data_IF_758920409478
#
_entry.id   IF_758920409478
#
_cell.length_a   1.000
_cell.length_b   1.000
_cell.length_c   1.000
_cell.angle_alpha   90.00
_cell.angle_beta   90.00
_cell.angle_gamma   90.00
#
_symmetry.space_group_name_H-M   'P 1'
#
loop_
_entity.id
_entity.type
_entity.pdbx_description
1 polymer ?
#
# COMPACT_ATOMS: atom_id res chain seq x y z
N UNK A 1 23.06 -19.82 -37.36
CA UNK A 1 21.71 -19.79 -36.63
C UNK A 1 20.99 -18.66 -37.50
N UNK A 2 21.24 -17.30 -37.16
CA UNK A 2 20.73 -16.17 -37.49
C UNK A 2 20.67 -16.13 -39.06
N UNK A 3 21.35 -16.02 -39.57
CA UNK A 3 20.87 -16.30 -41.10
C UNK A 3 20.15 -17.61 -41.69
N UNK A 4 20.20 -19.22 -41.39
CA UNK A 4 19.20 -19.85 -41.36
C UNK A 4 18.12 -19.59 -41.10
N UNK A 5 17.76 -19.13 -39.72
CA UNK A 5 16.50 -18.39 -39.00
C UNK A 5 15.90 -17.54 -40.03
N UNK A 6 16.41 -16.69 -40.47
CA UNK A 6 15.89 -15.52 -41.53
C UNK A 6 15.81 -16.06 -42.73
N UNK A 7 16.43 -17.11 -43.50
CA UNK A 7 15.74 -17.82 -44.11
C UNK A 7 14.75 -18.46 -44.51
N UNK A 8 14.02 -19.08 -43.14
CA UNK A 8 13.34 -19.88 -42.92
C UNK A 8 12.13 -19.11 -42.87
N UNK A 9 12.57 -17.81 -41.61
CA UNK A 9 11.22 -17.08 -41.34
C UNK A 9 11.68 -15.22 -41.17
N UNK A 10 11.92 -14.77 -42.52
CA UNK A 10 12.22 -13.68 -42.92
C UNK A 10 11.77 -12.42 -42.02
N UNK A 11 10.50 -12.80 -41.31
CA UNK A 11 10.39 -11.61 -40.02
C UNK A 11 10.80 -11.97 -38.85
N UNK A 12 11.87 -12.62 -38.72
CA UNK A 12 12.52 -12.96 -37.65
C UNK A 12 13.08 -11.55 -37.56
N UNK A 13 13.66 -10.53 -38.45
CA UNK A 13 14.67 -9.56 -38.37
C UNK A 13 14.34 -8.59 -37.63
N UNK A 14 12.92 -8.52 -37.18
CA UNK A 14 12.69 -7.30 -36.66
C UNK A 14 11.81 -8.15 -34.92
N UNK A 15 12.27 -9.19 -34.51
CA UNK A 15 11.61 -9.69 -33.49
C UNK A 15 12.75 -9.94 -33.17
N UNK A 16 13.31 -9.21 -31.83
CA UNK A 16 14.51 -10.01 -30.79
C UNK A 16 13.56 -11.52 -30.32
N UNK A 17 14.93 -12.04 -30.27
CA UNK A 17 14.83 -13.76 -29.44
C UNK A 17 16.05 -13.68 -28.68
N UNK A 18 16.18 -14.55 -27.35
CA UNK A 18 16.87 -15.15 -26.81
C UNK A 18 17.00 -16.64 -26.69
N UNK A 19 18.69 -17.27 -26.64
CA UNK A 19 18.74 -18.64 -26.96
C UNK A 19 19.55 -18.73 -25.96
N UNK A 20 19.64 -20.33 -25.08
CA UNK A 20 20.52 -20.84 -24.33
C UNK A 20 20.53 -22.61 -24.56
N UNK A 21 21.06 -22.98 -24.86
CA UNK A 21 21.93 -24.52 -24.44
C UNK A 21 22.19 -24.85 -23.41
N UNK A 22 21.26 -25.80 -22.74
CA UNK A 22 21.42 -26.68 -21.48
C UNK A 22 21.64 -28.19 -21.51
N UNK A 23 22.72 -28.42 -20.80
CA UNK A 23 22.82 -30.17 -20.52
C UNK A 23 21.90 -30.25 -19.51
N UNK A 24 21.14 -31.43 -20.08
CA UNK A 24 20.07 -32.09 -18.73
C UNK A 24 20.76 -33.10 -18.28
N UNK A 25 20.88 -32.54 -16.63
CA UNK A 25 21.88 -33.76 -15.61
C UNK A 25 21.81 -34.72 -15.98
N UNK A 26 22.93 -35.26 -15.88
CA UNK A 26 23.52 -37.08 -15.58
C UNK A 26 23.21 -37.22 -17.09
N UNK A 27 23.21 -36.57 -18.15
CA UNK A 27 22.43 -37.45 -19.57
C UNK A 27 23.21 -36.32 -20.77
N UNK A 28 24.01 -37.53 -21.30
CA UNK A 28 24.50 -36.79 -23.02
C UNK A 28 23.43 -35.92 -23.66
N UNK A 29 21.79 -35.33 -22.88
CA UNK A 29 21.09 -34.82 -23.90
C UNK A 29 20.97 -32.87 -24.07
N UNK A 30 21.24 -32.62 -24.81
CA UNK A 30 21.48 -30.84 -25.35
C UNK A 30 19.42 -30.16 -24.98
N UNK A 31 19.65 -29.51 -24.33
CA UNK A 31 18.46 -29.09 -24.54
C UNK A 31 18.57 -27.39 -25.42
N UNK A 32 18.14 -26.83 -25.78
CA UNK A 32 17.83 -25.51 -26.69
C UNK A 32 16.71 -24.88 -26.59
N UNK A 33 16.83 -23.91 -25.25
CA UNK A 33 15.52 -23.08 -25.29
C UNK A 33 15.61 -21.99 -26.27
N UNK A 34 14.36 -21.31 -26.74
CA UNK A 34 14.26 -20.02 -27.58
C UNK A 34 13.12 -19.30 -26.79
N UNK A 35 13.44 -18.14 -26.23
CA UNK A 35 12.40 -17.26 -25.95
C UNK A 35 12.32 -16.10 -26.86
N UNK A 36 11.06 -16.12 -27.82
CA UNK A 36 10.84 -14.54 -28.73
C UNK A 36 9.10 -14.13 -28.32
N UNK A 37 9.00 -13.31 -28.74
CA UNK A 37 7.33 -12.89 -28.75
C UNK A 37 6.46 -13.02 -29.61
N UNK A 38 6.95 -13.96 -30.68
CA UNK A 38 6.30 -15.15 -31.65
C UNK A 38 6.21 -16.42 -31.20
N UNK A 39 5.80 -17.29 -31.07
CA UNK A 39 5.37 -18.76 -31.17
C UNK A 39 5.87 -19.22 -32.13
N UNK A 40 5.74 -18.60 -33.31
CA UNK A 40 6.10 -19.50 -34.73
C UNK A 40 8.05 -19.48 -34.73
N UNK A 41 7.86 -18.11 -34.40
CA UNK A 41 9.43 -17.87 -34.42
C UNK A 41 10.66 -19.04 -33.19
N UNK A 42 10.06 -18.76 -32.26
CA UNK A 42 10.41 -19.87 -31.22
C UNK A 42 11.15 -21.41 -32.26
N UNK A 43 9.74 -21.57 -32.96
CA UNK A 43 9.52 -23.26 -33.14
C UNK A 43 10.83 -23.45 -34.26
N UNK A 44 10.88 -21.98 -35.29
CA UNK A 44 11.78 -22.17 -36.73
C UNK A 44 13.27 -22.21 -35.88
N UNK A 45 13.08 -21.15 -34.74
CA UNK A 45 14.89 -21.18 -33.90
C UNK A 45 15.65 -21.44 -33.84
N UNK A 46 14.28 -22.60 -32.56
CA UNK A 46 14.95 -23.75 -31.79
C UNK A 46 15.25 -24.90 -32.95
N UNK A 47 14.36 -25.32 -34.01
CA UNK A 47 14.55 -26.50 -34.89
C UNK A 47 16.04 -25.93 -36.10
N UNK A 48 15.92 -25.05 -36.15
CA UNK A 48 16.89 -24.21 -37.16
C UNK A 48 18.70 -24.58 -36.56
N UNK A 49 18.42 -24.16 -35.00
CA UNK A 49 19.50 -24.58 -33.96
C UNK A 49 19.97 -25.77 -34.07
N UNK A 50 19.17 -26.87 -33.82
CA UNK A 50 19.79 -28.13 -33.65
C UNK A 50 20.02 -28.88 -34.96
N UNK A 51 19.67 -28.24 -36.27
CA UNK A 51 20.32 -28.26 -37.53
C UNK A 51 21.84 -27.83 -37.43
N UNK A 52 21.79 -26.76 -37.19
CA UNK A 52 23.33 -26.09 -37.62
C UNK A 52 24.19 -26.99 -36.81
N UNK A 53 23.69 -27.38 -35.34
CA UNK A 53 24.68 -27.87 -34.22
C UNK A 53 24.91 -29.58 -34.99
N UNK A 54 23.70 -30.05 -35.57
CA UNK A 54 24.18 -31.61 -36.16
C UNK A 54 25.05 -31.11 -37.20
N UNK A 55 24.41 -30.65 -38.19
CA UNK A 55 25.43 -30.06 -39.05
C UNK A 55 26.91 -30.20 -38.98
N UNK A 56 27.33 -29.16 -37.74
CA UNK A 56 28.41 -28.34 -37.90
C UNK A 56 29.11 -29.89 -36.97
N UNK A 57 28.47 -30.66 -35.97
CA UNK A 57 29.31 -31.81 -35.51
C UNK A 57 29.40 -32.98 -36.65
N UNK A 58 28.54 -33.02 -37.48
CA UNK A 58 29.19 -33.79 -38.88
C UNK A 58 30.46 -33.48 -39.29
N UNK A 59 30.23 -32.43 -39.70
CA UNK A 59 31.39 -31.64 -40.29
C UNK A 59 32.65 -31.75 -39.76
N UNK A 60 32.51 -31.82 -37.89
CA UNK A 60 34.00 -31.32 -37.56
C UNK A 60 34.22 -33.21 -37.63
N UNK A 61 33.33 -34.14 -37.19
CA UNK A 61 33.47 -35.59 -37.17
C UNK A 61 33.99 -36.23 -38.72
N UNK A 62 33.50 -35.62 -39.68
CA UNK A 62 34.22 -35.97 -41.14
C UNK A 62 36.05 -35.80 -41.01
N UNK A 63 36.20 -34.14 -40.66
CA UNK A 63 37.64 -33.98 -40.54
C UNK A 63 38.50 -34.23 -39.89
N UNK A 64 37.71 -34.89 -38.73
CA UNK A 64 38.07 -35.94 -37.31
C UNK A 64 38.22 -36.95 -38.00
N UNK A 65 37.85 -37.93 -38.85
CA UNK A 65 38.09 -38.87 -39.34
C UNK A 65 38.93 -38.88 -40.59
N UNK A 66 39.00 -37.94 -40.70
CA UNK A 66 39.86 -37.51 -42.29
C UNK A 66 41.66 -37.80 -41.28
N UNK A 67 41.49 -37.26 -40.10
CA UNK A 67 42.88 -36.56 -39.72
C UNK A 67 43.14 -37.90 -38.81
N UNK A 68 42.30 -38.75 -38.50
CA UNK A 68 42.64 -40.03 -37.54
C UNK A 68 43.00 -41.01 -38.47
N UNK A 69 42.69 -41.02 -40.35
CA UNK A 69 43.07 -41.74 -40.97
C UNK A 69 44.41 -41.42 -42.04
N UNK A 70 44.82 -40.20 -42.16
CA UNK A 70 46.36 -39.70 -42.38
C UNK A 70 47.29 -40.16 -41.30
N UNK A 71 46.70 -39.53 -39.75
CA UNK A 71 48.04 -40.09 -38.75
C UNK A 71 47.88 -41.54 -38.45
N UNK A 72 47.05 -42.46 -39.07
CA UNK A 72 47.02 -43.89 -38.85
C UNK A 72 48.19 -44.19 -40.02
N UNK A 73 47.73 -43.94 -41.73
CA UNK A 73 48.59 -43.95 -42.40
C UNK A 73 50.07 -43.97 -42.49
N UNK A 74 50.27 -42.39 -41.55
CA UNK A 74 51.40 -41.97 -41.38
C UNK A 74 52.34 -43.26 -40.37
N UNK A 75 51.54 -43.63 -39.26
CA UNK A 75 51.81 -44.75 -38.22
C UNK A 75 52.15 -46.50 -39.13
N UNK A 76 51.69 -46.14 -40.07
CA UNK A 76 52.14 -47.30 -40.63
C UNK A 76 52.99 -47.63 -41.66
N UNK A 77 53.02 -46.09 -42.58
CA UNK A 77 54.32 -46.30 -43.35
C UNK A 77 55.80 -45.91 -43.06
N UNK A 78 55.84 -45.09 -41.34
CA UNK A 78 56.94 -45.07 -40.90
C UNK A 78 57.85 -46.22 -40.86
N UNK A 79 57.40 -47.67 -40.05
CA UNK A 79 57.93 -48.86 -39.78
C UNK A 79 58.11 -49.59 -41.35
N UNK A 80 57.64 -49.47 -42.19
CA UNK A 80 58.14 -50.06 -43.68
C UNK A 80 59.38 -49.75 -44.24
N UNK A 81 59.95 -48.15 -44.15
CA UNK A 81 60.94 -47.85 -44.52
C UNK A 81 61.96 -47.85 -43.53
N UNK A 82 62.22 -48.50 -42.23
CA UNK A 82 62.83 -48.96 -41.34
C UNK A 82 63.25 -50.26 -41.56
N UNK A 83 62.03 -51.13 -42.26
CA UNK A 83 62.17 -52.53 -42.25
C UNK A 83 63.44 -53.10 -43.54
N UNK A 84 63.38 -52.02 -44.86
CA UNK A 84 64.28 -52.34 -45.93
C UNK A 84 65.32 -51.63 -45.69
N UNK A 85 65.70 -50.97 -44.42
CA UNK A 85 66.71 -50.50 -43.78
C UNK A 85 67.46 -51.17 -42.66
N UNK A 86 66.84 -52.27 -42.28
CA UNK A 86 67.16 -53.39 -41.61
C UNK A 86 67.57 -54.85 -42.46
N UNK A 87 67.46 -54.69 -43.75
CA UNK A 87 67.97 -56.00 -44.55
C UNK A 87 69.74 -55.65 -44.86
N UNK A 88 70.02 -54.59 -44.56
CA UNK A 88 71.41 -54.48 -44.73
C UNK A 88 72.61 -54.29 -43.71
N UNK A 89 72.85 -54.84 -42.53
CA UNK A 89 74.01 -54.32 -41.60
C UNK A 89 73.87 -54.88 -40.64
N UNK A 90 74.81 -56.12 -40.22
CA UNK A 90 74.59 -56.48 -38.37
C UNK A 90 74.95 -55.31 -37.64
N UNK A 91 74.27 -55.08 -36.50
CA UNK A 91 74.64 -55.07 -35.00
C UNK A 91 73.60 -54.03 -34.35
N UNK A 92 72.96 -55.32 -33.08
CA UNK A 92 72.74 -54.22 -32.07
C UNK A 92 73.98 -53.62 -31.28
N UNK A 93 73.52 -52.31 -30.68
CA UNK A 93 73.42 -52.23 -29.36
C UNK A 93 72.12 -51.42 -28.58
N UNK A 94 71.73 -51.93 -27.41
CA UNK A 94 70.88 -51.43 -26.11
C UNK A 94 70.05 -49.87 -26.28
N UNK A 95 69.20 -49.85 -26.07
CA UNK A 95 68.23 -48.44 -25.82
C UNK A 95 67.72 -48.89 -24.89
N UNK A 96 67.96 -47.61 -23.30
CA UNK A 96 67.50 -47.13 -22.46
C UNK A 96 66.32 -46.63 -22.15
N UNK A 97 65.62 -47.58 -21.39
CA UNK A 97 63.70 -46.99 -21.34
C UNK A 97 63.89 -45.89 -20.31
N UNK A 98 63.90 -44.50 -20.59
CA UNK A 98 63.92 -43.50 -19.95
C UNK A 98 63.04 -42.53 -20.39
N UNK A 99 61.65 -42.41 -19.54
CA UNK A 99 60.96 -41.91 -19.84
C UNK A 99 60.63 -40.60 -20.55
N UNK A 100 60.04 -40.20 -21.69
CA UNK A 100 59.25 -39.13 -21.93
C UNK A 100 58.27 -39.88 -23.27
N UNK A 101 56.91 -39.48 -22.84
CA UNK A 101 55.99 -38.97 -23.03
C UNK A 101 55.60 -38.47 -24.50
N UNK A 102 55.62 -39.32 -25.39
CA UNK A 102 55.08 -39.24 -26.15
C UNK A 102 53.86 -39.80 -26.45
N UNK A 103 53.03 -39.05 -25.65
CA UNK A 103 51.21 -39.37 -25.57
C UNK A 103 50.37 -38.25 -26.22
N UNK A 104 51.07 -37.60 -27.53
CA UNK A 104 50.63 -36.89 -28.32
C UNK A 104 49.79 -37.44 -29.31
N UNK A 105 50.15 -38.59 -30.12
CA UNK A 105 49.29 -39.62 -31.23
C UNK A 105 48.23 -39.97 -30.11
N UNK A 106 48.59 -40.55 -28.79
CA UNK A 106 47.91 -41.43 -28.47
C UNK A 106 46.09 -40.04 -28.01
N UNK A 107 46.58 -39.07 -27.65
CA UNK A 107 45.69 -37.91 -27.29
C UNK A 107 44.91 -37.71 -28.52
N UNK A 108 45.72 -37.67 -29.58
CA UNK A 108 44.70 -37.15 -30.83
C UNK A 108 43.71 -38.36 -31.19
N UNK A 109 44.33 -39.57 -30.92
CA UNK A 109 43.48 -40.52 -31.65
C UNK A 109 42.10 -40.82 -30.74
N UNK A 110 42.51 -40.42 -29.46
CA UNK A 110 41.55 -40.70 -28.04
C UNK A 110 40.31 -39.29 -28.55
N UNK A 111 40.76 -38.33 -29.03
CA UNK A 111 40.21 -36.70 -29.60
C UNK A 111 39.38 -37.36 -30.96
N UNK A 112 39.98 -37.41 -31.79
CA UNK A 112 39.35 -38.28 -33.15
C UNK A 112 38.21 -39.24 -32.87
N UNK A 113 38.81 -40.63 -31.40
CA UNK A 113 37.45 -41.39 -31.29
C UNK A 113 36.29 -40.35 -30.59
N UNK A 114 36.54 -39.78 -30.23
CA UNK A 114 34.71 -39.10 -29.76
C UNK A 114 34.20 -39.00 -30.67
N UNK A 115 34.20 -40.02 -31.55
CA UNK A 115 32.56 -39.81 -32.57
C UNK A 115 31.23 -40.38 -31.96
N UNK A 116 31.03 -38.59 -31.64
CA UNK A 116 29.70 -38.42 -30.58
C UNK A 116 28.83 -37.93 -31.81
N UNK A 117 28.01 -39.32 -32.58
CA UNK A 117 27.10 -38.75 -33.12
C UNK A 117 25.60 -38.44 -32.80
N UNK A 118 25.57 -36.88 -32.67
CA UNK A 118 24.64 -36.06 -32.40
C UNK A 118 23.36 -36.51 -33.17
N UNK A 119 22.34 -36.73 -32.48
CA UNK A 119 20.75 -37.12 -33.37
C UNK A 119 20.12 -35.96 -32.50
N UNK A 120 18.83 -35.09 -33.21
CA UNK A 120 17.61 -34.72 -32.91
C UNK A 120 17.03 -36.00 -32.23
N UNK A 121 16.60 -35.75 -30.93
CA UNK A 121 15.46 -36.52 -30.41
C UNK A 121 14.38 -36.04 -30.32
N UNK A 122 13.79 -34.75 -30.14
CA UNK A 122 12.43 -34.40 -30.83
C UNK A 122 13.03 -33.14 -31.46
N UNK A 123 11.52 -32.29 -31.87
CA UNK A 123 11.66 -30.96 -32.71
C UNK A 123 11.06 -30.01 -31.87
N UNK A 124 10.90 -29.05 -31.67
CA UNK A 124 10.24 -27.81 -31.24
C UNK A 124 8.90 -27.77 -31.89
N UNK A 125 7.78 -27.84 -31.02
CA UNK A 125 6.69 -27.34 -31.61
C UNK A 125 6.11 -25.81 -31.06
N UNK A 126 5.54 -25.12 -31.61
CA UNK A 126 4.49 -23.68 -31.93
C UNK A 126 3.72 -23.92 -30.46
N UNK A 127 4.58 -22.80 -29.22
CA UNK A 127 3.78 -22.73 -28.09
C UNK A 127 2.09 -22.55 -28.32
N UNK A 128 1.11 -22.88 -27.48
CA UNK A 128 0.16 -22.74 -28.16
C UNK A 128 -0.97 -21.75 -26.61
N UNK A 129 0.10 -21.63 -25.99
CA UNK A 129 0.41 -20.72 -24.61
C UNK A 129 1.34 -19.91 -24.24
N UNK A 130 1.16 -18.88 -23.73
CA UNK A 130 2.73 -17.87 -23.60
C UNK A 130 3.12 -18.73 -22.09
N UNK A 131 4.57 -18.83 -21.77
CA UNK A 131 4.89 -19.98 -20.95
C UNK A 131 5.77 -18.60 -19.75
N UNK A 132 5.68 -16.95 -20.23
CA UNK A 132 6.27 -16.66 -19.32
C UNK A 132 5.51 -14.47 -19.64
N UNK A 133 5.39 -13.82 -18.75
CA UNK A 133 5.19 -14.17 -17.44
C UNK A 133 3.72 -14.92 -16.76
N UNK A 134 4.13 -15.22 -15.60
CA UNK A 134 2.92 -15.94 -14.71
C UNK A 134 2.20 -14.49 -14.68
N UNK A 135 1.47 -14.13 -15.22
CA UNK A 135 0.25 -13.02 -14.98
C UNK A 135 -0.22 -13.40 -13.49
N UNK A 136 -1.09 -14.50 -13.22
CA UNK A 136 -2.15 -14.57 -12.07
C UNK A 136 -0.91 -14.39 -10.74
N UNK A 137 0.62 -14.85 -10.63
CA UNK A 137 1.13 -15.04 -9.78
C UNK A 137 1.96 -13.61 -9.32
N UNK A 138 2.24 -12.58 -10.44
CA UNK A 138 2.73 -11.46 -10.33
C UNK A 138 1.49 -10.67 -9.94
N UNK A 139 -0.18 -10.71 -10.72
CA UNK A 139 -0.55 -9.85 -10.11
C UNK A 139 -1.42 -10.69 -8.39
N UNK A 140 -1.17 -11.91 -8.37
CA UNK A 140 -1.48 -12.37 -6.27
C UNK A 140 -0.26 -11.77 -5.51
N UNK A 141 0.68 -11.79 -6.22
CA UNK A 141 1.51 -10.80 -5.42
C UNK A 141 1.75 -9.79 -5.16
N UNK A 142 1.13 -9.14 -6.54
CA UNK A 142 0.93 -7.32 -6.57
C UNK A 142 -0.31 -7.05 -5.64
N UNK A 143 -1.38 -7.76 -5.52
CA UNK A 143 -2.44 -7.78 -4.37
C UNK A 143 -2.36 -7.90 -2.57
N UNK A 144 -1.20 -9.10 -2.78
CA UNK A 144 -0.76 -9.17 -1.36
C UNK A 144 0.35 -7.76 -0.79
N UNK A 145 1.15 -7.68 -1.70
CA UNK A 145 1.94 -5.90 -1.17
C UNK A 145 0.62 -4.47 -1.48
N UNK A 146 0.05 -4.62 -2.19
CA UNK A 146 -0.95 -3.51 -2.09
C UNK A 146 -1.69 -3.72 -0.53
N UNK A 147 -2.53 -4.80 -0.55
CA UNK A 147 -3.08 -4.81 0.99
C UNK A 147 -2.29 -4.39 2.28
N UNK A 148 -0.53 -4.81 1.97
CA UNK A 148 0.09 -4.50 3.82
C UNK A 148 0.21 -2.97 3.40
N UNK A 149 0.37 -2.55 2.41
CA UNK A 149 1.05 -1.68 2.26
C UNK A 149 0.05 -0.27 2.05
N UNK A 150 -1.29 -0.47 1.53
CA UNK A 150 -2.27 0.10 1.92
C UNK A 150 -2.88 0.45 3.59
N UNK A 151 -2.82 -0.87 3.88
CA UNK A 151 -3.00 -0.88 5.27
C UNK A 151 -1.80 -0.16 6.48
N UNK A 152 -0.91 -0.38 6.19
CA UNK A 152 0.37 -0.26 7.11
C UNK A 152 0.23 1.20 6.76
N UNK A 153 -0.28 2.79 5.48
CA UNK A 153 -0.44 3.84 5.45
C UNK A 153 -1.69 4.00 5.81
N UNK A 154 -2.55 3.54 5.94
CA UNK A 154 -4.03 3.82 7.08
C UNK A 154 -3.31 3.88 8.41
N UNK A 155 -2.68 2.85 9.09
CA UNK A 155 -2.35 3.20 10.50
C UNK A 155 -1.44 3.96 10.70
N UNK A 156 -0.58 4.39 9.53
CA UNK A 156 0.70 5.37 9.92
C UNK A 156 -0.07 6.92 9.86
N UNK A 157 -1.04 7.07 8.92
CA UNK A 157 -2.26 8.25 9.12
C UNK A 157 -3.05 8.33 10.11
N UNK A 158 -3.32 7.43 10.80
CA UNK A 158 -3.76 7.39 11.85
C UNK A 158 -3.27 7.65 13.43
N UNK A 159 -1.78 7.01 13.17
CA UNK A 159 -0.49 7.60 14.22
C UNK A 159 -0.31 8.82 14.04
N UNK A 160 -0.66 9.66 13.04
CA UNK A 160 -0.12 11.13 12.80
C UNK A 160 -1.14 11.50 13.32
N UNK A 161 -2.68 11.05 13.65
CA UNK A 161 -3.63 12.08 13.88
C UNK A 161 -3.55 12.46 15.73
N UNK A 162 -3.39 13.28 15.55
CA UNK A 162 -3.12 13.77 17.14
C UNK A 162 -4.67 13.73 17.56
N UNK A 163 -5.84 14.06 17.30
CA UNK A 163 -6.91 14.17 17.82
C UNK A 163 -7.07 13.57 19.20
N UNK A 164 -7.78 14.14 20.23
CA UNK A 164 -8.05 13.71 21.85
C UNK A 164 -9.63 13.07 21.14
N UNK A 165 -9.63 11.82 21.48
CA UNK A 165 -10.35 11.22 20.94
C UNK A 165 -11.32 10.55 22.34
N UNK A 166 -10.34 10.21 23.56
CA UNK A 166 -10.47 9.25 23.92
C UNK A 166 -10.85 10.26 25.88
N UNK A 167 -11.86 9.69 26.44
CA UNK A 167 -11.31 10.60 27.82
C UNK A 167 -10.13 10.16 28.70
N UNK A 168 -9.32 8.97 28.75
CA UNK A 168 -8.11 9.08 29.32
C UNK A 168 -7.05 9.77 28.50
N UNK A 169 -7.00 10.42 27.01
CA UNK A 169 -6.84 11.16 26.57
C UNK A 169 -6.27 13.05 27.72
N UNK A 170 -7.54 13.20 27.87
CA UNK A 170 -7.90 14.58 28.48
C UNK A 170 -7.57 14.39 29.75
N UNK A 171 -7.35 13.65 30.74
CA UNK A 171 -6.67 12.82 31.73
C UNK A 171 -5.65 13.29 31.77
N UNK A 172 -4.73 12.52 30.77
CA UNK A 172 -3.12 12.56 30.70
C UNK A 172 -2.80 13.95 30.01
N UNK A 173 -3.25 14.32 28.94
CA UNK A 173 -2.36 15.84 28.45
C UNK A 173 -3.39 17.16 29.96
N UNK A 174 -4.72 17.13 29.83
CA UNK A 174 -4.92 18.29 30.95
C UNK A 174 -5.32 18.56 32.23
N UNK A 175 -4.92 16.83 32.50
CA UNK A 175 -5.09 16.69 34.18
C UNK A 175 -6.10 17.60 34.97
N UNK A 176 -7.48 17.72 34.03
CA UNK A 176 -8.77 17.88 34.22
C UNK A 176 -9.61 17.11 34.36
N UNK A 177 -10.69 16.78 35.62
CA UNK A 177 -11.44 15.97 35.31
C UNK A 177 -12.89 16.06 34.79
N UNK A 178 -12.97 15.09 33.88
CA UNK A 178 -13.77 14.98 32.90
C UNK A 178 -15.67 14.79 33.59
N UNK A 179 -16.06 16.35 33.35
CA UNK A 179 -17.05 16.24 34.17
C UNK A 179 -18.56 15.30 33.69
N UNK A 180 -18.45 14.83 32.46
CA UNK A 180 -19.58 14.07 31.65
C UNK A 180 -19.11 13.94 30.25
N UNK A 181 -19.95 12.84 29.46
CA UNK A 181 -19.62 12.24 28.06
C UNK A 181 -20.93 12.82 27.37
N UNK A 182 -21.46 14.05 26.77
CA UNK A 182 -22.48 14.04 26.31
C UNK A 182 -22.76 13.00 24.53
N UNK A 183 -23.81 12.24 24.23
CA UNK A 183 -23.57 11.65 23.70
C UNK A 183 -23.86 12.17 21.96
N UNK A 184 -23.73 12.77 20.62
CA UNK A 184 -23.89 13.34 19.70
C UNK A 184 -25.07 12.27 19.61
N UNK A 185 -26.04 13.77 19.44
CA UNK A 185 -27.74 13.55 18.98
C UNK A 185 -27.49 13.60 17.45
N UNK A 186 -28.03 13.53 16.60
CA UNK A 186 -28.62 13.61 15.75
C UNK A 186 -29.75 14.95 16.11
N UNK A 187 -30.22 16.20 15.63
CA UNK A 187 -31.02 16.70 15.57
C UNK A 187 -31.46 15.92 13.86
N UNK A 188 -32.58 15.31 14.16
CA UNK A 188 -33.07 14.54 12.74
C UNK A 188 -33.33 15.75 11.48
N UNK A 189 -32.49 15.82 10.86
CA UNK A 189 -32.90 16.37 9.57
C UNK A 189 -33.16 15.36 9.25
N UNK A 190 -34.39 14.51 9.17
CA UNK A 190 -34.77 13.87 8.04
C UNK A 190 -36.12 14.49 7.62
N UNK A 191 -35.85 15.36 6.86
CA UNK A 191 -37.02 16.04 6.05
C UNK A 191 -35.97 17.91 6.23
N UNK A 192 -36.57 18.07 4.67
CA UNK A 192 -36.74 20.00 4.10
C UNK A 192 -36.20 20.64 5.18
N UNK A 193 -35.05 21.35 5.08
CA UNK A 193 -34.83 23.08 5.76
C UNK A 193 -35.94 23.63 5.72
N UNK A 194 -37.09 23.24 6.37
CA UNK A 194 -38.11 24.14 7.07
C UNK A 194 -37.95 23.83 8.44
N UNK A 195 -37.04 24.86 9.28
CA UNK A 195 -37.26 25.92 10.13
C UNK A 195 -37.83 24.93 11.55
N UNK A 196 -37.53 23.86 11.38
CA UNK A 196 -37.73 22.69 12.54
C UNK A 196 -37.16 23.19 13.56
N UNK A 197 -37.78 23.84 14.76
CA UNK A 197 -37.60 24.43 16.01
C UNK A 197 -36.32 23.53 16.69
N UNK A 198 -35.28 24.24 16.51
CA UNK A 198 -33.89 23.59 17.24
C UNK A 198 -34.67 24.02 19.24
N UNK A 199 -34.96 23.07 19.39
CA UNK A 199 -35.22 22.88 20.60
C UNK A 199 -34.21 22.59 21.51
N UNK A 200 -33.86 22.88 22.73
CA UNK A 200 -32.78 22.17 23.92
C UNK A 200 -33.77 19.92 24.02
N UNK A 201 -32.32 19.62 24.05
CA UNK A 201 -32.79 18.35 23.66
C UNK A 201 -33.58 17.68 25.01
N UNK A 202 -32.67 18.25 26.33
CA UNK A 202 -32.97 17.68 27.52
C UNK A 202 -35.22 18.35 27.90
N UNK A 203 -35.51 19.30 27.24
CA UNK A 203 -36.78 19.73 27.12
C UNK A 203 -37.84 18.64 25.75
N UNK A 204 -36.91 18.89 25.09
CA UNK A 204 -37.70 18.39 23.73
C UNK A 204 -37.83 16.83 23.80
N UNK A 205 -36.73 15.68 24.03
CA UNK A 205 -36.26 14.81 24.20
C UNK A 205 -35.99 14.14 25.65
N UNK A 206 -37.12 14.36 26.81
CA UNK A 206 -36.36 14.25 28.39
C UNK A 206 -36.23 12.70 28.87
N UNK A 207 -36.70 11.84 28.08
CA UNK A 207 -36.15 10.43 28.68
C UNK A 207 -34.79 9.76 27.47
N UNK A 208 -34.20 10.73 26.19
CA UNK A 208 -32.88 10.43 25.88
C UNK A 208 -31.88 10.39 26.56
N UNK A 209 -30.61 9.21 25.89
CA UNK A 209 -29.57 9.38 27.00
C UNK A 209 -28.83 10.91 26.47
N UNK A 210 -28.84 11.67 26.00
CA UNK A 210 -28.40 12.69 26.19
C UNK A 210 -29.13 14.19 26.54
N UNK A 211 -30.15 13.70 27.29
CA UNK A 211 -30.74 14.86 28.68
C UNK A 211 -30.37 14.01 29.67
N UNK A 212 -30.07 12.98 29.86
CA UNK A 212 -29.46 11.94 31.42
C UNK A 212 -27.85 12.07 31.25
N UNK A 213 -27.28 12.49 29.97
CA UNK A 213 -25.86 12.96 30.17
C UNK A 213 -26.15 14.41 30.80
N UNK A 214 -26.86 15.28 30.49
CA UNK A 214 -27.16 16.71 31.02
C UNK A 214 -27.34 16.79 32.50
N UNK A 215 -28.60 15.71 32.59
CA UNK A 215 -28.51 15.72 34.19
C UNK A 215 -27.50 15.39 34.64
N UNK A 216 -26.80 14.32 34.47
CA UNK A 216 -25.23 13.66 35.07
C UNK A 216 -24.53 15.03 35.44
N UNK A 217 -24.25 15.70 34.12
CA UNK A 217 -23.26 16.94 33.88
C UNK A 217 -23.92 17.84 35.58
N UNK A 218 -25.12 18.17 35.42
CA UNK A 218 -25.72 19.05 36.62
C UNK A 218 -25.14 18.71 37.59
N UNK A 219 -25.67 17.63 37.82
CA UNK A 219 -25.15 16.67 39.44
C UNK A 219 -23.64 16.29 39.93
N UNK A 220 -22.56 16.40 38.72
CA UNK A 220 -21.46 16.42 38.80
C UNK A 220 -20.80 17.56 39.29
N UNK A 221 -21.21 18.59 38.63
CA UNK A 221 -20.98 20.07 38.80
C UNK A 221 -21.84 20.37 40.50
N UNK A 222 -22.36 20.75 40.22
CA UNK A 222 -23.26 20.52 42.09
C UNK A 222 -22.30 19.43 42.83
N UNK A 223 -21.43 18.42 42.55
CA UNK A 223 -20.65 17.47 43.51
C UNK A 223 -19.52 18.02 43.23
N UNK A 224 -18.88 18.97 42.80
CA UNK A 224 -18.08 19.94 42.84
C UNK A 224 -17.39 20.38 43.83
N UNK A 225 -18.70 21.05 44.80
CA UNK A 225 -18.23 21.44 46.47
C UNK A 225 -19.42 21.40 46.75
N UNK A 226 -19.65 20.34 47.46
CA UNK A 226 -20.83 19.98 48.17
C UNK A 226 -21.32 21.16 49.10
N UNK A 227 -19.94 21.91 49.68
CA UNK A 227 -20.69 22.69 50.72
C UNK A 227 -21.06 24.59 50.61
N UNK A 228 -20.40 24.79 49.11
CA UNK A 228 -20.68 25.88 48.06
C UNK A 228 -20.79 25.48 46.85
N UNK A 229 -21.83 24.66 46.44
CA UNK A 229 -22.07 25.05 44.99
C UNK A 229 -21.80 25.75 44.23
N UNK A 230 -21.19 25.68 42.85
CA UNK A 230 -20.78 27.17 42.09
C UNK A 230 -22.21 27.56 41.71
N UNK A 231 -22.04 29.18 41.76
CA UNK A 231 -22.92 29.90 41.22
C UNK A 231 -22.98 30.87 40.07
N UNK A 232 -21.42 30.30 39.49
CA UNK A 232 -21.12 31.27 38.33
C UNK A 232 -20.57 29.93 37.39
N UNK A 233 -20.74 30.01 36.03
CA UNK A 233 -20.61 28.84 35.66
C UNK A 233 -20.29 29.65 33.67
N UNK A 234 -18.60 29.22 33.80
CA UNK A 234 -18.55 30.03 32.09
C UNK A 234 -18.33 28.48 31.17
N UNK A 235 -18.86 28.34 30.42
CA UNK A 235 -18.69 27.77 28.93
C UNK A 235 -18.36 27.90 28.04
N UNK A 236 -16.80 27.42 27.94
CA UNK A 236 -16.06 27.62 26.47
C UNK A 236 -15.70 26.29 25.73
N UNK A 237 -14.81 26.61 25.11
CA UNK A 237 -14.45 24.98 23.88
C UNK A 237 -12.91 25.96 23.06
N UNK A 238 -12.09 25.01 22.52
CA UNK A 238 -10.93 25.22 22.59
C UNK A 238 -11.39 25.87 21.10
N UNK A 239 -11.86 25.83 19.72
CA UNK A 239 -12.56 25.60 18.40
C UNK A 239 -13.82 26.11 18.23
N UNK A 240 -14.16 26.98 17.51
CA UNK A 240 -15.37 27.10 17.23
C UNK A 240 -16.43 25.61 16.63
N UNK A 241 -17.77 25.90 16.71
CA UNK A 241 -18.58 24.58 16.30
C UNK A 241 -18.37 23.32 17.35
N UNK A 242 -17.48 23.15 18.41
CA UNK A 242 -17.69 21.90 19.48
C UNK A 242 -19.09 22.04 20.17
N UNK A 243 -19.59 22.93 20.33
CA UNK A 243 -21.07 22.74 20.83
C UNK A 243 -21.56 23.62 21.98
N UNK A 244 -20.33 24.63 22.10
CA UNK A 244 -20.40 25.63 23.56
C UNK A 244 -21.86 25.52 23.67
N UNK A 245 -22.78 26.49 22.68
CA UNK A 245 -23.86 27.07 22.70
C UNK A 245 -24.93 25.79 23.35
N UNK A 246 -24.70 24.93 22.52
CA UNK A 246 -25.83 23.71 23.28
C UNK A 246 -26.05 23.25 24.16
N UNK A 247 -24.11 22.80 24.70
CA UNK A 247 -23.99 22.34 26.02
C UNK A 247 -24.22 23.55 27.09
N UNK A 248 -24.17 24.60 27.17
CA UNK A 248 -24.41 25.80 27.99
C UNK A 248 -25.97 25.76 27.75
N UNK A 249 -26.93 26.08 27.09
CA UNK A 249 -28.02 25.88 26.74
C UNK A 249 -28.96 24.78 27.56
N UNK A 250 -28.90 23.58 26.95
CA UNK A 250 -28.80 22.25 27.88
C UNK A 250 -28.91 21.84 29.25
N UNK A 251 -27.68 22.76 29.81
CA UNK A 251 -27.48 22.54 30.93
C UNK A 251 -27.88 23.79 31.66
N UNK A 252 -28.58 24.72 31.38
CA UNK A 252 -29.20 25.68 32.09
C UNK A 252 -30.38 25.23 31.97
N UNK A 253 -31.16 24.48 30.78
CA UNK A 253 -32.48 23.59 31.14
C UNK A 253 -32.38 22.73 32.00
N UNK A 254 -31.48 21.89 32.36
CA UNK A 254 -31.17 21.02 33.33
C UNK A 254 -31.07 21.17 34.50
N UNK A 255 -30.52 22.55 34.68
CA UNK A 255 -30.27 23.15 35.99
C UNK A 255 -32.01 23.62 36.98
N UNK A 256 -32.56 24.57 35.52
CA UNK A 256 -33.84 25.03 35.95
C UNK A 256 -34.75 23.97 36.30
N UNK A 257 -34.95 22.91 35.47
CA UNK A 257 -36.19 22.06 35.78
C UNK A 257 -35.88 20.92 37.47
N UNK A 258 -34.93 21.12 38.13
CA UNK A 258 -34.98 21.15 39.62
C UNK A 258 -35.00 22.69 40.45
N UNK A 259 -35.94 23.20 39.98
CA UNK A 259 -36.56 24.69 40.74
C UNK A 259 -35.23 25.59 41.11
N UNK A 260 -34.21 25.64 40.03
CA UNK A 260 -33.30 26.46 40.43
C UNK A 260 -33.30 27.47 39.88
N UNK A 261 -33.49 28.77 40.21
CA UNK A 261 -33.48 29.80 39.19
C UNK A 261 -32.37 30.14 38.07
N UNK A 262 -32.07 29.97 37.16
CA UNK A 262 -30.99 30.19 36.25
C UNK A 262 -30.98 31.11 35.29
N UNK A 263 -30.08 31.84 35.37
CA UNK A 263 -29.67 32.91 34.40
C UNK A 263 -28.60 32.21 32.82
N UNK A 264 -29.28 32.39 31.90
CA UNK A 264 -28.46 31.97 31.05
C UNK A 264 -27.84 33.13 30.18
N UNK A 265 -26.68 33.59 29.88
CA UNK A 265 -26.02 34.65 29.73
C UNK A 265 -25.32 34.34 27.90
N UNK A 266 -25.53 34.88 27.22
CA UNK A 266 -24.90 34.46 25.75
C UNK A 266 -23.97 35.96 25.39
N UNK A 267 -23.14 35.38 26.33
CA UNK A 267 -21.83 35.88 25.79
C UNK A 267 -20.70 36.19 24.50
N UNK A 268 -21.62 35.35 23.49
CA UNK A 268 -20.38 35.00 22.57
C UNK A 268 -21.35 36.11 21.39
N UNK A 269 -20.55 37.33 21.92
CA UNK A 269 -21.38 38.40 20.61
C UNK A 269 -20.79 38.76 19.31
N UNK A 270 -19.81 37.64 19.26
CA UNK A 270 -19.82 37.34 17.54
C UNK A 270 -20.66 37.02 16.34
N UNK A 271 -21.36 35.91 17.08
CA UNK A 271 -21.95 34.92 16.11
C UNK A 271 -23.28 33.95 17.32
N UNK A 272 -24.04 35.39 17.93
CA UNK A 272 -24.52 34.54 19.00
C UNK A 272 -26.38 33.75 18.03
N UNK A 273 -26.29 32.67 18.64
CA UNK A 273 -27.36 31.72 18.52
C UNK A 273 -28.57 31.08 19.15
N UNK A 274 -28.01 31.84 21.02
CA UNK A 274 -29.34 31.35 21.71
C UNK A 274 -30.67 32.28 21.43
N UNK A 275 -30.45 33.02 21.15
CA UNK A 275 -32.03 33.87 20.87
C UNK A 275 -32.50 33.00 19.81
N UNK A 276 -31.71 32.40 18.83
CA UNK A 276 -32.42 31.91 17.89
C UNK A 276 -33.00 30.43 17.96
N UNK A 277 -32.63 29.98 18.80
CA UNK A 277 -32.55 28.56 19.42
C UNK A 277 -34.02 28.61 20.12
N UNK A 278 -34.59 30.11 21.74
CA UNK A 278 -35.50 30.34 22.30
C UNK A 278 -36.56 30.58 21.46
N UNK A 279 -36.51 31.25 20.39
CA UNK A 279 -37.16 32.54 19.90
C UNK A 279 -37.51 33.57 20.18
N UNK A 280 -36.57 34.04 20.84
CA UNK A 280 -36.58 35.17 21.99
C UNK A 280 -35.46 36.57 20.76
N UNK A 281 -36.56 37.51 20.80
CA UNK A 281 -35.75 39.39 20.43
C UNK A 281 -34.68 39.67 20.86
N UNK A 282 -33.58 39.59 19.95
CA UNK A 282 -32.10 40.38 20.53
C UNK A 282 -31.90 41.49 20.58
N UNK A 283 -33.19 42.61 20.27
CA UNK A 283 -33.15 44.06 20.36
C UNK A 283 -32.12 44.48 21.44
N UNK A 284 -32.51 43.93 22.63
CA UNK A 284 -31.58 44.98 24.12
C UNK A 284 -31.02 43.27 24.27
N UNK A 285 -29.92 43.33 24.59
CA UNK A 285 -29.11 42.06 25.45
C UNK A 285 -28.02 42.62 26.28
N UNK A 286 -26.54 41.69 26.38
CA UNK A 286 -25.67 41.92 27.14
C UNK A 286 -24.81 43.34 26.66
N UNK A 287 -24.49 43.52 25.40
CA UNK A 287 -23.99 44.12 24.77
C UNK A 287 -24.51 45.53 25.07
N UNK A 288 -26.25 45.91 24.99
CA UNK A 288 -26.67 46.94 25.14
C UNK A 288 -26.55 47.58 26.64
N UNK A 289 -26.48 46.34 27.79
CA UNK A 289 -26.13 46.71 28.84
C UNK A 289 -25.17 47.20 29.13
N UNK A 290 -23.73 46.81 28.80
CA UNK A 290 -22.41 47.76 29.22
C UNK A 290 -21.80 48.93 28.28
N UNK A 291 -22.91 48.78 26.78
CA UNK A 291 -22.18 49.85 26.08
C UNK A 291 -23.70 51.56 26.97
N UNK A 292 -24.51 50.87 26.80
CA UNK A 292 -25.69 51.83 26.71
C UNK A 292 -26.28 52.44 28.26
N UNK A 293 -26.30 51.18 29.22
CA UNK A 293 -26.50 51.40 30.20
C UNK A 293 -28.02 51.13 30.89
N UNK A 294 -28.63 50.33 30.16
CA UNK A 294 -29.38 49.83 29.92
C UNK A 294 -29.81 49.09 31.41
N UNK A 295 -31.48 49.45 31.41
CA UNK A 295 -31.81 48.57 32.70
C UNK A 295 -31.72 46.90 32.82
N UNK A 296 -31.07 46.30 33.39
CA UNK A 296 -31.21 45.29 33.73
C UNK A 296 -32.36 43.97 33.54
N UNK A 297 -33.50 44.66 34.49
CA UNK A 297 -34.34 43.75 34.81
C UNK A 297 -35.59 43.83 32.93
N UNK A 298 -35.22 45.11 32.42
CA UNK A 298 -35.75 45.16 31.10
C UNK A 298 -34.84 44.37 29.93
N UNK A 299 -33.80 44.15 29.79
CA UNK A 299 -32.75 43.17 29.20
C UNK A 299 -32.98 41.56 29.45
N UNK A 300 -32.89 41.16 30.45
CA UNK A 300 -33.60 39.87 30.89
C UNK A 300 -34.96 39.35 30.67
N UNK A 301 -34.89 38.36 29.57
CA UNK A 301 -36.03 37.44 29.21
C UNK A 301 -36.46 36.53 29.80
N UNK A 302 -37.61 35.79 30.24
CA UNK A 302 -37.73 34.53 30.18
C UNK A 302 -38.30 33.48 29.32
N UNK A 303 -37.70 32.71 29.58
CA UNK A 303 -38.02 31.40 28.85
C UNK A 303 -39.53 31.52 28.54
N UNK A 304 -40.25 31.15 27.83
CA UNK A 304 -41.63 30.88 27.07
C UNK A 304 -41.71 29.48 27.57
N UNK A 305 -40.87 28.40 27.29
CA UNK A 305 -40.86 27.07 27.52
C UNK A 305 -39.95 25.94 28.38
N UNK A 306 -39.97 27.14 29.12
CA UNK A 306 -38.94 26.58 30.44
C UNK A 306 -38.76 27.39 31.80
N UNK A 307 -39.23 26.60 32.49
CA UNK A 307 -39.61 27.39 33.76
C UNK A 307 -38.43 27.42 34.56
N UNK A 308 -38.04 28.53 35.38
CA UNK A 308 -37.03 28.91 36.36
C UNK A 308 -35.62 29.31 34.99
N UNK A 309 -36.16 29.26 33.86
CA UNK A 309 -35.03 29.92 32.89
C UNK A 309 -35.08 31.18 32.69
N UNK A 310 -34.01 32.26 33.28
CA UNK A 310 -34.19 33.45 32.19
C UNK A 310 -32.82 33.32 31.64
N UNK A 311 -32.89 34.40 30.37
CA UNK A 311 -31.82 34.46 29.57
C UNK A 311 -31.71 35.94 29.46
N UNK A 312 -30.30 36.24 29.11
CA UNK A 312 -29.46 37.61 28.71
C UNK A 312 -28.62 37.19 27.87
N UNK A 313 -29.68 37.86 26.87
CA UNK A 313 -29.18 37.39 24.86
C UNK A 313 -27.87 37.86 25.15
N UNK A 314 -27.27 38.34 23.63
CA UNK A 314 -25.40 39.20 23.39
C UNK A 314 -26.26 40.43 23.11
N UNK A 315 -27.29 40.76 22.40
CA UNK A 315 -27.93 42.15 22.38
C UNK A 315 -27.61 42.12 20.35
N UNK A 316 -27.78 43.42 20.53
CA UNK A 316 -27.50 44.13 18.88
C UNK A 316 -26.02 44.18 18.99
N UNK A 317 -25.81 42.86 17.75
CA UNK A 317 -24.09 42.86 17.55
C UNK A 317 -23.33 44.23 17.11
N UNK A 318 -22.56 44.88 18.11
CA UNK A 318 -22.23 46.03 18.31
C UNK A 318 -21.29 46.45 17.01
N UNK A 319 -22.03 47.10 15.47
CA UNK A 319 -21.10 47.28 14.52
C UNK A 319 -19.85 48.41 15.30
N UNK A 320 -18.55 47.48 15.01
CA UNK A 320 -17.63 48.37 15.16
C UNK A 320 -17.03 49.65 14.40
N UNK A 321 -17.90 50.52 14.90
CA UNK A 321 -17.50 51.91 14.94
C UNK A 321 -16.43 52.19 15.61
N UNK A 322 -15.32 52.14 15.92
CA UNK A 322 -14.08 52.72 16.34
C UNK A 322 -14.83 54.18 16.87
N UNK A 323 -15.04 53.94 18.16
CA UNK A 323 -15.23 55.85 18.75
C UNK A 323 -13.71 55.80 19.74
#
# INVERSE_FOLDING_TARGET
IREEVKSLYPKSEQIPFSMSVSTIQDTSIFDIAVEAGDPELCKVAANASALVLMQENERTFAIGLETASELIEKQILGPLEELDRIKGGSESPGIDSGTTDDKEPENQLWQASQLNNVRIMDYARTPTFPIRPNKKQNAALGLLVGIFLGGGLAFFLEYMDTSIRTIGDIEKYLSWPVLGIVPRFEQTIKGKASDSEIQPVVSKFPKSASAEAYRTLRTNIQLTDLDNPPKFLVVTSAIPLEGKSTTALNLAVALAQKEGKVLLVDADLRKPTIHKILHLDNSSGLADLIVNNSELAASVKQSKDIDNLSVLTSGSIPHCGYV
#
